data_IF_335550217871
#
_entry.id   IF_335550217871
#
_cell.length_a   1.000
_cell.length_b   1.000
_cell.length_c   1.000
_cell.angle_alpha   90.00
_cell.angle_beta   90.00
_cell.angle_gamma   90.00
#
_symmetry.space_group_name_H-M   'P 1'
#
loop_
_entity.id
_entity.type
_entity.pdbx_description
1 polymer ?
#
# COMPACT_ATOMS: atom_id res chain seq x y z
N UNK A 1 28.54 -24.60 29.08
CA UNK A 1 29.39 -23.27 29.02
C UNK A 1 30.22 -23.59 27.53
N UNK A 2 30.92 -22.22 27.56
CA UNK A 2 31.56 -22.40 25.91
C UNK A 2 30.57 -21.80 25.29
N UNK A 3 30.96 -20.49 24.84
CA UNK A 3 30.35 -19.67 23.39
C UNK A 3 32.04 -19.17 22.52
N UNK A 4 32.69 -20.01 22.55
CA UNK A 4 33.63 -19.65 21.81
C UNK A 4 33.69 -20.17 20.30
N UNK A 5 34.03 -19.34 19.02
CA UNK A 5 33.96 -19.61 17.54
C UNK A 5 32.70 -19.58 16.75
N UNK A 6 32.53 -19.20 15.82
CA UNK A 6 33.87 -18.67 14.72
C UNK A 6 33.63 -17.38 13.97
N UNK A 7 34.11 -15.88 13.94
CA UNK A 7 34.18 -15.42 12.56
C UNK A 7 34.28 -16.10 11.45
N UNK A 8 33.41 -15.39 10.79
CA UNK A 8 33.46 -15.48 9.01
C UNK A 8 33.07 -14.23 8.23
N UNK A 9 33.74 -13.66 8.02
CA UNK A 9 34.41 -12.20 7.18
C UNK A 9 34.27 -12.75 5.66
N UNK A 10 33.65 -11.79 5.18
CA UNK A 10 33.81 -11.80 3.84
C UNK A 10 33.54 -9.95 3.49
N UNK A 11 34.85 -9.77 2.17
CA UNK A 11 35.03 -8.42 2.47
C UNK A 11 34.92 -7.42 1.00
N UNK A 12 33.55 -6.72 1.32
CA UNK A 12 32.62 -5.83 0.74
C UNK A 12 33.53 -4.06 1.20
N UNK A 13 34.74 -4.51 0.09
CA UNK A 13 35.38 -2.61 0.05
C UNK A 13 34.41 -1.63 -0.76
N UNK A 14 33.98 -0.48 0.08
CA UNK A 14 33.62 0.58 -1.11
C UNK A 14 34.16 1.74 0.16
N UNK A 15 34.73 2.29 0.07
CA UNK A 15 35.52 3.61 1.39
C UNK A 15 34.53 5.01 0.83
N UNK A 16 34.19 5.13 2.17
CA UNK A 16 34.08 6.69 2.59
C UNK A 16 34.20 7.08 4.09
N UNK A 17 35.57 7.85 4.09
CA UNK A 17 35.29 8.49 5.49
C UNK A 17 34.99 9.93 5.16
N UNK A 18 34.58 10.54 6.22
CA UNK A 18 34.90 10.70 7.65
C UNK A 18 32.95 11.12 8.22
N UNK A 19 33.48 11.48 9.91
CA UNK A 19 33.83 11.61 10.72
C UNK A 19 33.57 12.00 12.11
N UNK A 20 34.05 11.30 13.21
CA UNK A 20 33.78 11.49 14.68
C UNK A 20 32.93 11.17 15.82
N UNK A 21 33.19 11.30 16.78
CA UNK A 21 32.27 10.08 17.98
C UNK A 21 31.36 10.89 18.55
N UNK A 22 30.44 9.75 19.45
CA UNK A 22 30.06 10.37 20.60
C UNK A 22 28.43 10.39 20.19
N UNK A 23 27.37 9.58 21.34
CA UNK A 23 25.89 9.65 21.07
C UNK A 23 25.84 8.58 21.91
N UNK A 24 26.20 7.84 22.99
CA UNK A 24 25.10 6.75 23.81
C UNK A 24 23.52 7.07 23.86
N UNK A 25 22.83 6.85 23.23
CA UNK A 25 21.34 6.47 23.49
C UNK A 25 21.06 5.39 23.30
N UNK A 26 20.41 4.58 24.96
CA UNK A 26 19.33 3.31 25.06
C UNK A 26 18.44 3.50 24.00
N UNK A 27 18.27 2.63 23.18
CA UNK A 27 17.24 2.42 22.61
C UNK A 27 17.14 0.47 23.02
N UNK A 28 15.60 0.24 23.37
CA UNK A 28 15.37 -1.17 23.95
C UNK A 28 15.65 -2.00 22.65
N UNK A 29 16.36 -2.75 22.04
CA UNK A 29 16.24 -3.82 21.25
C UNK A 29 15.19 -4.65 20.83
N UNK A 30 14.41 -4.08 20.01
CA UNK A 30 12.30 -4.91 20.28
C UNK A 30 12.55 -5.83 18.95
N UNK A 31 13.69 -7.05 19.59
CA UNK A 31 13.07 -8.09 19.28
C UNK A 31 11.70 -8.99 18.96
N UNK A 32 11.43 -8.74 17.86
CA UNK A 32 9.51 -9.24 17.77
C UNK A 32 10.33 -10.14 16.49
N UNK A 33 9.74 -11.71 17.12
CA UNK A 33 9.55 -12.93 16.32
C UNK A 33 8.87 -12.58 15.18
N UNK A 34 10.10 -13.19 14.12
CA UNK A 34 8.69 -13.71 13.31
C UNK A 34 7.79 -13.16 12.73
N UNK A 35 7.63 -11.76 11.89
CA UNK A 35 7.01 -11.61 10.86
C UNK A 35 7.53 -12.15 9.58
N UNK A 36 7.24 -13.62 9.12
CA UNK A 36 7.29 -13.45 8.16
C UNK A 36 6.73 -12.62 7.21
N UNK A 37 6.40 -11.83 6.97
CA UNK A 37 5.36 -10.79 5.92
C UNK A 37 5.15 -11.60 4.96
N UNK A 38 4.22 -12.45 4.81
CA UNK A 38 3.83 -13.32 3.73
C UNK A 38 4.45 -12.67 2.38
N UNK A 39 4.55 -13.12 1.44
CA UNK A 39 4.67 -12.83 0.09
C UNK A 39 3.97 -12.10 -0.40
N UNK A 40 3.87 -10.54 -0.83
CA UNK A 40 2.53 -9.82 -1.08
C UNK A 40 1.61 -10.85 -2.12
N UNK A 41 0.50 -10.98 -1.51
CA UNK A 41 -0.20 -12.02 -2.19
C UNK A 41 -1.00 -10.46 -3.50
N UNK A 42 -0.23 -10.71 -4.44
CA UNK A 42 0.13 -10.05 -5.65
C UNK A 42 -1.34 -9.59 -5.81
N UNK A 43 -1.16 -7.86 -5.29
CA UNK A 43 -1.91 -7.05 -4.83
C UNK A 43 -3.68 -6.75 -5.85
N UNK A 44 -4.08 -7.85 -6.09
CA UNK A 44 -5.38 -7.88 -6.63
C UNK A 44 -6.39 -6.96 -5.94
N UNK A 45 -7.10 -6.69 -6.03
CA UNK A 45 -8.18 -5.95 -4.71
C UNK A 45 -9.28 -7.26 -4.88
N UNK A 46 -9.36 -7.68 -3.32
CA UNK A 46 -10.00 -8.43 -3.03
C UNK A 46 -11.83 -8.56 -3.47
N UNK A 47 -12.72 -8.96 -2.87
CA UNK A 47 -14.08 -8.75 -3.53
C UNK A 47 -14.87 -7.89 -2.72
N UNK A 48 -14.44 -7.61 -1.24
CA UNK A 48 -14.61 -6.27 -0.92
C UNK A 48 -14.05 -5.32 -1.04
N UNK A 49 -12.76 -5.34 -1.73
CA UNK A 49 -11.91 -4.06 -2.31
C UNK A 49 -12.87 -3.42 -3.26
N UNK A 50 -12.89 -4.77 -4.36
CA UNK A 50 -14.21 -4.20 -5.34
C UNK A 50 -15.28 -3.63 -4.79
N UNK A 51 -15.95 -4.20 -4.14
CA UNK A 51 -17.24 -3.79 -3.75
C UNK A 51 -16.61 -2.22 -3.12
N UNK A 52 -15.81 -1.96 -2.10
CA UNK A 52 -15.46 -0.51 -1.67
C UNK A 52 -15.36 0.46 -2.82
N UNK A 53 -14.45 0.18 -4.22
CA UNK A 53 -14.12 0.82 -5.58
C UNK A 53 -15.19 1.16 -5.83
N UNK A 54 -16.18 0.29 -6.58
CA UNK A 54 -17.42 0.53 -7.19
C UNK A 54 -18.15 1.42 -6.37
N UNK A 55 -18.90 1.04 -5.23
CA UNK A 55 -19.80 1.54 -4.13
C UNK A 55 -18.92 3.42 -3.71
N UNK A 56 -17.26 2.99 -3.60
CA UNK A 56 -17.06 4.92 -3.81
C UNK A 56 -16.94 5.66 -4.86
N UNK A 57 -16.88 4.79 -6.08
CA UNK A 57 -17.21 5.58 -7.65
C UNK A 57 -18.80 6.11 -7.80
N UNK A 58 -19.72 5.05 -7.26
CA UNK A 58 -21.42 5.76 -7.34
C UNK A 58 -21.46 6.52 -6.48
N UNK A 59 -20.68 6.77 -5.22
CA UNK A 59 -21.53 7.45 -4.41
C UNK A 59 -20.72 9.13 -4.67
N UNK A 60 -19.42 9.28 -4.82
CA UNK A 60 -18.77 9.86 -5.75
C UNK A 60 -19.57 10.51 -6.74
N UNK A 61 -20.24 9.79 -7.78
CA UNK A 61 -21.23 10.35 -9.32
C UNK A 61 -22.24 11.04 -8.56
N UNK A 62 -23.12 10.61 -7.22
CA UNK A 62 -24.33 11.43 -6.90
C UNK A 62 -23.97 12.13 -5.94
N UNK A 63 -22.43 12.44 -5.50
CA UNK A 63 -22.47 13.39 -4.95
C UNK A 63 -21.66 14.66 -5.78
N UNK A 64 -21.38 14.22 -6.98
CA UNK A 64 -21.32 15.58 -7.83
C UNK A 64 -22.54 16.02 -8.85
N UNK A 65 -22.72 17.40 -8.46
CA UNK A 65 -23.11 18.11 -9.00
C UNK A 65 -23.15 18.83 -10.16
N UNK A 66 -23.78 18.35 -11.72
CA UNK A 66 -23.22 18.96 -12.84
C UNK A 66 -23.50 20.17 -12.95
N UNK A 67 -23.34 21.01 -11.88
CA UNK A 67 -23.56 22.56 -12.10
C UNK A 67 -22.46 23.67 -13.13
N UNK A 68 -21.72 23.18 -12.82
CA UNK A 68 -20.44 24.17 -13.89
C UNK A 68 -20.13 23.34 -14.89
N UNK A 69 -19.23 23.55 -15.57
CA UNK A 69 -17.97 23.04 -16.60
C UNK A 69 -17.30 21.84 -15.91
N UNK A 70 -16.48 22.51 -14.96
CA UNK A 70 -15.27 21.48 -14.01
C UNK A 70 -15.83 20.46 -13.60
N UNK A 71 -17.18 20.88 -12.55
CA UNK A 71 -18.33 19.54 -12.02
C UNK A 71 -18.52 18.76 -13.42
N UNK A 72 -18.90 19.11 -14.50
CA UNK A 72 -19.47 18.20 -15.27
C UNK A 72 -18.01 17.52 -15.99
N UNK A 73 -16.86 18.11 -16.09
CA UNK A 73 -15.78 17.64 -16.30
C UNK A 73 -15.60 15.88 -15.02
N UNK A 74 -15.44 16.16 -13.76
CA UNK A 74 -15.56 15.11 -12.66
C UNK A 74 -16.62 14.42 -12.78
N UNK A 75 -17.41 14.83 -13.11
CA UNK A 75 -18.75 13.74 -13.55
C UNK A 75 -18.13 12.47 -14.49
N UNK A 76 -18.51 12.99 -15.71
CA UNK A 76 -17.73 11.99 -16.86
C UNK A 76 -16.54 11.44 -16.57
N UNK A 77 -15.63 11.71 -15.42
CA UNK A 77 -14.25 11.55 -15.33
C UNK A 77 -14.94 9.93 -14.41
N UNK A 78 -15.71 10.14 -14.03
CA UNK A 78 -15.98 9.23 -12.61
C UNK A 78 -16.89 8.43 -13.05
N UNK A 79 -17.79 8.37 -14.35
CA UNK A 79 -18.41 7.80 -14.77
C UNK A 79 -17.24 6.69 -15.62
N UNK A 80 -16.37 7.02 -16.11
CA UNK A 80 -15.27 6.74 -16.91
C UNK A 80 -14.59 5.45 -16.30
N UNK A 81 -14.30 5.68 -14.76
CA UNK A 81 -13.85 4.81 -14.12
C UNK A 81 -15.01 3.80 -13.66
N UNK A 82 -16.40 4.49 -13.20
CA UNK A 82 -16.96 3.24 -13.25
C UNK A 82 -17.68 2.66 -14.38
N UNK A 83 -17.42 2.47 -15.36
CA UNK A 83 -17.01 1.84 -16.81
C UNK A 83 -16.23 0.92 -16.80
N UNK A 84 -14.77 1.13 -16.56
CA UNK A 84 -13.55 0.29 -16.80
C UNK A 84 -13.62 -0.07 -14.99
N UNK A 85 -13.93 -0.23 -13.84
CA UNK A 85 -14.18 -0.88 -12.94
C UNK A 85 -15.35 -2.08 -13.21
N UNK A 86 -16.42 -2.00 -13.84
CA UNK A 86 -17.70 -2.60 -13.88
C UNK A 86 -17.15 -3.81 -15.18
N UNK A 87 -16.51 -3.45 -16.08
CA UNK A 87 -15.46 -4.31 -17.16
C UNK A 87 -14.67 -5.26 -16.47
N UNK A 88 -14.11 -4.87 -15.87
CA UNK A 88 -12.71 -5.50 -14.69
C UNK A 88 -13.52 -6.49 -13.35
N UNK A 89 -14.70 -6.04 -13.13
CA UNK A 89 -15.20 -6.88 -12.10
C UNK A 89 -16.96 -7.14 -12.26
N UNK A 90 -17.30 -7.65 -13.60
CA UNK A 90 -18.34 -7.79 -13.85
C UNK A 90 -19.24 -8.42 -13.03
N UNK A 91 -18.49 -9.02 -11.87
CA UNK A 91 -19.21 -9.79 -10.73
C UNK A 91 -19.84 -9.48 -9.60
N UNK A 92 -18.94 -7.99 -9.61
CA UNK A 92 -18.78 -7.36 -8.02
C UNK A 92 -20.29 -7.17 -7.42
N UNK A 93 -20.05 -7.50 -6.15
CA UNK A 93 -21.71 -7.85 -5.28
C UNK A 93 -22.12 -6.55 -4.76
N UNK A 94 -22.11 -5.21 -5.27
CA UNK A 94 -22.54 -4.03 -4.90
C UNK A 94 -24.14 -3.65 -4.36
N UNK A 95 -23.92 -3.39 -3.06
CA UNK A 95 -25.51 -3.48 -2.18
C UNK A 95 -25.75 -1.68 -2.46
N UNK A 96 -27.06 -1.56 -2.67
CA UNK A 96 -27.94 -0.57 -2.79
C UNK A 96 -28.70 -0.57 -1.39
N UNK A 97 -28.86 0.77 -0.60
CA UNK A 97 -28.85 0.59 0.68
C UNK A 97 -29.71 2.27 0.93
#
# INVERSE_FOLDING_TARGET
EDPSKRVKTEPGLQSFCVMSPGGASSTPNVETPGSATQPDEEFKPNAAMEELIISFLIRVGVVIEPKDKEANTMYEQVLDFLSQALEVWPNANVKFN
#
